data_IF_885707371875
#
_entry.id   IF_885707371875
#
_cell.length_a   1.000
_cell.length_b   1.000
_cell.length_c   1.000
_cell.angle_alpha   90.00
_cell.angle_beta   90.00
_cell.angle_gamma   90.00
#
_symmetry.space_group_name_H-M   'P 1'
#
loop_
_entity.id
_entity.type
_entity.pdbx_description
1 polymer ?
#
# COMPACT_ATOMS: atom_id res chain seq x y z
N UNK A 1 -5.48 21.22 8.02
CA UNK A 1 -5.93 21.66 9.13
C UNK A 1 -6.19 23.18 9.34
N UNK A 2 -4.91 23.69 10.19
CA UNK A 2 -4.50 25.21 10.39
C UNK A 2 -4.97 26.09 9.58
N UNK A 3 -4.40 25.54 8.10
CA UNK A 3 -4.58 26.21 6.83
C UNK A 3 -6.41 26.95 6.68
N UNK A 4 -7.38 25.95 6.87
CA UNK A 4 -8.69 25.98 7.64
C UNK A 4 -9.28 26.55 8.19
N UNK A 5 -8.29 26.63 9.82
CA UNK A 5 -8.69 27.70 10.75
C UNK A 5 -8.51 29.02 10.09
N UNK A 6 -7.78 29.28 9.48
CA UNK A 6 -6.97 30.79 8.72
C UNK A 6 -8.14 30.92 8.01
N UNK A 7 -8.95 30.12 7.52
CA UNK A 7 -9.87 30.82 6.45
C UNK A 7 -9.51 30.47 5.01
N UNK A 8 -8.35 29.74 4.45
CA UNK A 8 -7.75 29.59 3.66
C UNK A 8 -7.98 27.82 3.38
N UNK A 9 -8.83 27.53 3.68
CA UNK A 9 -9.31 26.17 3.52
C UNK A 9 -9.46 25.75 1.81
N UNK A 10 -10.01 26.50 1.02
CA UNK A 10 -10.12 26.00 -0.02
C UNK A 10 -9.00 26.33 -0.63
N UNK A 11 -7.96 26.92 -0.70
CA UNK A 11 -6.15 27.07 -0.96
C UNK A 11 -5.75 25.88 -0.57
N UNK A 12 -6.29 24.76 0.42
CA UNK A 12 -5.06 23.62 1.21
C UNK A 12 -5.91 23.08 0.45
N UNK A 13 -7.08 22.43 0.04
CA UNK A 13 -7.86 21.44 -0.90
C UNK A 13 -7.47 21.68 -2.39
N UNK A 14 -7.92 23.27 -2.75
CA UNK A 14 -6.83 23.34 -3.86
C UNK A 14 -5.87 22.51 -4.11
N UNK A 15 -4.76 23.16 -3.34
CA UNK A 15 -3.21 22.60 -3.19
C UNK A 15 -3.18 20.69 -3.43
N UNK A 16 -4.22 20.59 -2.18
CA UNK A 16 -4.15 18.96 -2.43
C UNK A 16 -4.39 18.33 -3.54
N UNK A 17 -5.54 18.91 -4.34
CA UNK A 17 -5.87 18.17 -5.34
C UNK A 17 -4.93 18.43 -6.84
N UNK A 18 -4.29 19.52 -6.93
CA UNK A 18 -3.11 19.87 -7.74
C UNK A 18 -1.67 19.05 -7.83
N UNK A 19 -1.19 18.83 -6.29
CA UNK A 19 -0.09 18.17 -6.12
C UNK A 19 -0.36 16.58 -5.93
N UNK A 20 -1.91 16.41 -6.01
CA UNK A 20 -1.94 14.84 -5.99
C UNK A 20 -2.09 14.46 -7.58
N UNK A 21 -2.69 15.38 -8.80
CA UNK A 21 -2.77 15.13 -9.60
C UNK A 21 -1.34 15.23 -10.34
N UNK A 22 -0.24 16.60 -9.87
CA UNK A 22 1.07 16.28 -10.25
C UNK A 22 1.99 14.73 -10.15
N UNK A 23 1.74 14.75 -9.08
CA UNK A 23 2.49 13.21 -8.53
C UNK A 23 1.74 12.03 -9.05
N UNK A 24 0.47 11.61 -8.73
CA UNK A 24 0.24 10.63 -10.14
C UNK A 24 0.52 10.96 -11.41
N UNK A 25 0.98 11.99 -12.34
CA UNK A 25 0.81 11.98 -13.29
C UNK A 25 2.90 11.89 -13.80
N UNK A 26 3.52 12.22 -12.67
CA UNK A 26 5.03 11.78 -12.65
C UNK A 26 5.24 10.67 -12.19
N UNK A 27 4.72 9.41 -11.50
CA UNK A 27 5.02 8.42 -11.66
C UNK A 27 4.19 7.69 -11.98
N UNK A 28 3.08 7.72 -13.05
CA UNK A 28 2.47 7.77 -14.52
C UNK A 28 3.82 7.45 -15.19
N UNK A 29 3.94 8.73 -15.52
CA UNK A 29 5.58 8.53 -16.43
C UNK A 29 6.75 7.48 -16.20
N UNK A 30 6.81 7.34 -15.13
CA UNK A 30 8.06 7.03 -14.61
C UNK A 30 7.42 4.73 -14.69
N UNK A 31 6.46 4.77 -14.19
CA UNK A 31 5.64 3.36 -14.44
C UNK A 31 5.65 3.51 -15.91
N UNK A 32 5.23 4.00 -16.93
CA UNK A 32 4.92 3.39 -18.66
C UNK A 32 6.22 3.25 -18.78
N UNK A 33 7.67 3.97 -18.80
CA UNK A 33 8.85 3.45 -19.03
C UNK A 33 9.79 2.21 -18.44
N UNK A 34 9.34 2.55 -16.59
CA UNK A 34 10.05 1.93 -15.88
C UNK A 34 9.83 0.18 -15.75
N UNK A 35 7.95 0.22 -15.70
CA UNK A 35 7.43 -1.21 -15.74
C UNK A 35 7.76 -2.51 -16.94
N UNK A 36 7.33 -1.88 -18.07
CA UNK A 36 8.04 -2.87 -18.79
C UNK A 36 9.65 -3.56 -19.29
N UNK A 37 10.51 -2.11 -18.97
CA UNK A 37 12.02 -2.74 -18.71
C UNK A 37 12.29 -3.44 -17.87
N UNK A 38 11.51 -3.38 -16.41
CA UNK A 38 11.47 -4.17 -15.31
C UNK A 38 11.08 -5.97 -15.80
N UNK A 39 9.85 -5.38 -16.38
CA UNK A 39 9.02 -7.05 -17.28
C UNK A 39 10.39 -7.71 -17.85
N UNK A 40 11.18 -6.76 -18.90
CA UNK A 40 11.85 -7.87 -19.87
C UNK A 40 13.19 -8.35 -19.09
N UNK A 41 13.62 -7.97 -18.02
CA UNK A 41 14.63 -8.83 -16.82
C UNK A 41 14.00 -10.31 -16.02
N UNK A 42 12.83 -9.41 -15.93
CA UNK A 42 11.65 -10.59 -15.00
C UNK A 42 11.48 -11.87 -15.83
N UNK A 43 11.66 -11.69 -17.01
CA UNK A 43 11.34 -12.86 -17.74
C UNK A 43 12.48 -14.40 -18.05
N UNK A 44 13.23 -13.63 -17.58
CA UNK A 44 14.69 -14.33 -17.63
C UNK A 44 14.19 -15.05 -15.51
N UNK A 45 13.82 -14.83 -15.06
CA UNK A 45 13.41 -15.22 -13.61
C UNK A 45 12.71 -16.79 -13.37
N UNK A 46 13.75 -17.64 -12.89
CA UNK A 46 13.22 -19.19 -12.45
C UNK A 46 12.58 -19.07 -11.12
N UNK A 47 12.26 -20.45 -10.91
CA UNK A 47 11.83 -20.13 -9.43
C UNK A 47 12.85 -20.07 -8.20
N UNK A 48 14.41 -19.95 -8.66
CA UNK A 48 14.99 -19.51 -7.05
C UNK A 48 14.73 -18.12 -7.02
N UNK A 49 14.65 -17.29 -8.62
CA UNK A 49 14.87 -15.90 -8.52
C UNK A 49 13.22 -15.42 -7.79
N UNK A 50 12.22 -16.01 -8.33
CA UNK A 50 11.24 -15.47 -7.77
C UNK A 50 10.82 -16.36 -6.11
N UNK A 51 11.36 -16.92 -5.68
CA UNK A 51 11.88 -17.33 -4.05
C UNK A 51 12.76 -16.48 -3.61
N UNK A 52 13.43 -15.96 -3.99
CA UNK A 52 14.18 -15.07 -3.28
C UNK A 52 13.60 -13.80 -3.53
N UNK A 53 13.13 -13.12 -4.78
CA UNK A 53 11.81 -12.24 -4.62
C UNK A 53 10.62 -12.24 -3.38
N UNK A 54 10.32 -13.10 -3.03
CA UNK A 54 9.54 -13.26 -2.58
C UNK A 54 9.39 -13.34 -0.78
N UNK A 55 10.77 -13.67 -0.83
CA UNK A 55 11.60 -13.69 0.61
C UNK A 55 12.20 -12.08 0.54
N UNK A 56 12.28 -11.06 -0.30
CA UNK A 56 12.51 -10.07 -0.57
C UNK A 56 11.66 -9.42 0.01
N UNK A 57 10.47 -9.56 -0.67
CA UNK A 57 9.12 -8.84 -0.31
C UNK A 57 8.67 -9.52 1.17
N UNK A 58 8.70 -10.28 2.12
CA UNK A 58 8.54 -10.88 3.23
C UNK A 58 9.88 -9.98 3.82
N UNK A 59 10.70 -10.00 3.72
CA UNK A 59 11.60 -9.03 4.55
C UNK A 59 11.34 -7.27 4.40
N UNK A 60 10.81 -7.12 3.59
CA UNK A 60 9.88 -5.80 4.23
C UNK A 60 9.28 -5.63 5.32
N UNK A 61 8.31 -6.83 5.75
CA UNK A 61 7.47 -6.83 6.42
C UNK A 61 8.46 -6.55 7.96
N UNK A 62 9.78 -6.61 8.05
CA UNK A 62 10.18 -6.40 9.29
C UNK A 62 10.42 -5.02 9.33
N UNK A 63 10.91 -3.89 8.17
CA UNK A 63 11.08 -2.80 7.80
C UNK A 63 9.50 -1.63 8.04
N UNK A 64 8.95 -2.43 7.73
CA UNK A 64 7.53 -1.45 7.57
C UNK A 64 6.62 -2.07 9.10
N UNK A 65 6.78 -2.56 9.93
CA UNK A 65 6.90 -3.21 11.02
C UNK A 65 6.36 -1.95 12.38
N UNK A 66 6.33 -0.74 11.46
CA UNK A 66 6.72 0.46 12.52
C UNK A 66 6.70 0.41 13.73
N UNK A 67 6.29 0.91 14.81
CA UNK A 67 6.46 0.83 16.57
C UNK A 67 7.55 -0.87 16.89
N UNK A 68 7.23 -1.75 16.46
CA UNK A 68 7.50 -3.20 16.59
C UNK A 68 7.54 -3.99 15.89
N UNK A 69 8.97 -4.48 15.84
CA UNK A 69 9.11 -5.39 15.13
C UNK A 69 8.58 -6.88 14.83
N UNK A 70 8.78 -7.09 16.17
CA UNK A 70 8.04 -8.30 17.02
C UNK A 70 6.59 -8.68 16.40
N UNK A 71 6.09 -8.00 16.79
CA UNK A 71 4.39 -7.30 15.91
C UNK A 71 4.21 -7.93 14.39
N UNK A 72 5.26 -6.74 13.80
CA UNK A 72 5.25 -7.18 12.41
C UNK A 72 5.86 -8.34 11.83
N UNK A 73 6.84 -8.75 12.62
CA UNK A 73 6.65 -10.41 12.37
C UNK A 73 5.38 -11.53 12.42
N UNK A 74 5.34 -11.43 13.94
CA UNK A 74 3.79 -11.89 14.26
C UNK A 74 2.86 -11.72 13.50
N UNK A 75 2.21 -10.39 12.86
CA UNK A 75 1.32 -10.90 11.58
C UNK A 75 1.46 -10.75 10.25
N UNK A 76 2.99 -10.64 9.98
CA UNK A 76 3.14 -11.50 8.73
C UNK A 76 3.08 -13.11 8.66
N UNK A 77 3.90 -13.61 9.92
CA UNK A 77 3.81 -14.84 9.95
C UNK A 77 2.69 -16.05 10.29
N UNK A 78 1.07 -14.88 10.67
CA UNK A 78 0.03 -14.74 10.53
C UNK A 78 -0.93 -14.94 9.68
N UNK A 79 -0.10 -14.10 8.46
CA UNK A 79 -0.78 -14.08 7.18
C UNK A 79 -0.16 -15.50 6.41
N UNK A 80 1.37 -15.60 6.49
CA UNK A 80 1.72 -16.63 5.52
C UNK A 80 0.86 -18.44 5.91
N UNK A 81 0.66 -18.04 7.60
CA UNK A 81 0.02 -19.03 8.10
C UNK A 81 -1.33 -19.54 6.86
N UNK A 82 -2.19 -17.79 7.00
CA UNK A 82 -3.45 -18.42 6.50
C UNK A 82 -3.69 -18.49 5.30
N UNK A 83 -2.44 -18.14 4.69
CA UNK A 83 -1.90 -18.68 2.97
C UNK A 83 -1.59 -19.89 2.84
N UNK A 84 -1.43 -21.33 3.82
CA UNK A 84 -1.23 -22.07 3.30
C UNK A 84 -2.57 -23.27 3.80
N UNK A 85 -3.78 -22.17 3.79
CA UNK A 85 -5.10 -23.22 4.01
C UNK A 85 -5.51 -23.63 2.30
N UNK A 86 -5.97 -24.73 2.10
CA UNK A 86 -6.44 -25.25 1.18
C UNK A 86 -5.27 -26.39 0.15
N UNK A 87 -5.61 -26.69 -1.09
CA UNK A 87 -4.83 -27.85 -1.35
C UNK A 87 -3.26 -27.03 -1.53
N UNK A 88 -2.67 -28.21 -1.36
CA UNK A 88 -1.12 -28.32 -1.27
C UNK A 88 -0.48 -28.10 -2.96
N UNK A 89 0.14 -27.38 -3.74
CA UNK A 89 0.04 -26.59 -5.26
C UNK A 89 1.02 -27.53 -5.80
N UNK A 90 1.48 -28.80 -4.99
CA UNK A 90 3.09 -29.18 -5.78
C UNK A 90 2.23 -30.86 -5.40
N UNK A 91 1.94 -30.87 -4.03
CA UNK A 91 1.21 -32.37 -3.91
C UNK A 91 0.01 -32.87 -3.94
N UNK A 92 -0.58 -31.93 -4.32
CA UNK A 92 -2.17 -31.39 -4.33
C UNK A 92 -2.95 -32.47 -2.88
N UNK A 93 -2.08 -32.37 -1.56
CA UNK A 93 -2.78 -32.80 -0.33
C UNK A 93 -3.73 -31.73 0.25
N UNK A 94 -4.75 -31.98 0.84
CA UNK A 94 -5.36 -31.13 1.41
C UNK A 94 -4.76 -30.41 2.99
N UNK A 95 -4.51 -28.95 3.09
CA UNK A 95 -4.51 -28.47 4.08
C UNK A 95 -5.11 -27.67 5.31
N UNK A 96 -4.98 -27.94 6.25
CA UNK A 96 -6.04 -27.28 6.83
C UNK A 96 -7.25 -26.55 6.37
N UNK A 97 -8.12 -27.82 5.56
CA UNK A 97 -9.55 -27.46 5.37
C UNK A 97 -10.36 -28.05 6.24
N UNK A 98 -10.38 -28.91 7.38
CA UNK A 98 -11.18 -28.96 8.53
C UNK A 98 -12.34 -30.33 7.52
N UNK A 99 -12.09 -30.48 6.30
CA UNK A 99 -13.25 -31.50 5.45
C UNK A 99 -14.16 -29.95 5.02
N UNK A 100 -13.82 -29.03 5.43
CA UNK A 100 -14.79 -28.35 4.81
C UNK A 100 -14.51 -27.69 3.20
N UNK A 101 -15.16 -27.99 2.73
CA UNK A 101 -15.06 -27.98 0.75
C UNK A 101 -14.81 -26.45 0.25
N UNK A 102 -15.16 -25.68 1.46
CA UNK A 102 -14.76 -24.08 0.79
C UNK A 102 -13.51 -23.57 1.03
N UNK A 103 -13.07 -24.46 1.93
CA UNK A 103 -11.36 -24.32 2.20
C UNK A 103 -10.53 -25.02 1.51
N UNK A 104 -11.16 -25.66 0.77
CA UNK A 104 -10.20 -26.50 -0.43
C UNK A 104 -9.37 -25.82 -2.01
N UNK A 105 -10.08 -24.12 -1.85
CA UNK A 105 -10.19 -23.39 -2.75
C UNK A 105 -8.72 -22.34 -1.89
N UNK A 106 -8.82 -23.00 -0.43
CA UNK A 106 -8.05 -21.47 0.27
C UNK A 106 -8.58 -20.63 0.80
N UNK A 107 -8.10 -19.45 1.21
CA UNK A 107 -9.03 -18.10 1.34
C UNK A 107 -8.87 -17.11 0.37
N UNK A 108 -10.14 -16.73 -0.09
CA UNK A 108 -10.21 -16.02 -1.16
C UNK A 108 -9.25 -14.21 -0.33
N UNK A 109 -8.43 -14.14 -1.87
CA UNK A 109 -7.39 -12.78 -1.25
C UNK A 109 -8.65 -11.36 -0.82
N UNK A 110 -9.68 -11.20 -2.04
CA UNK A 110 -10.54 -10.08 -1.77
C UNK A 110 -11.19 -9.85 -0.34
N UNK A 111 -12.01 -11.04 -0.14
CA UNK A 111 -12.66 -11.06 1.48
C UNK A 111 -11.71 -10.88 2.50
N UNK A 112 -10.59 -11.42 2.48
CA UNK A 112 -9.44 -11.45 3.27
C UNK A 112 -8.88 -10.16 3.10
N UNK A 113 -8.52 -8.88 2.25
CA UNK A 113 -8.27 -7.72 2.40
C UNK A 113 -9.64 -7.00 2.73
N UNK A 114 -10.59 -7.02 2.64
CA UNK A 114 -11.94 -6.39 3.32
C UNK A 114 -12.17 -6.74 4.69
N UNK A 115 -11.35 -8.18 5.17
CA UNK A 115 -11.36 -8.33 6.64
C UNK A 115 -10.21 -7.72 6.95
N UNK A 116 -9.32 -7.49 6.65
CA UNK A 116 -7.92 -6.92 7.24
C UNK A 116 -8.08 -5.33 7.41
N UNK A 117 -8.70 -4.28 6.09
CA UNK A 117 -8.51 -3.37 5.96
C UNK A 117 -9.31 -2.23 6.29
N UNK A 118 -10.56 -3.17 5.92
CA UNK A 118 -11.91 -2.33 6.07
C UNK A 118 -12.73 -2.57 6.81
N UNK A 119 -13.06 -3.42 7.80
CA UNK A 119 -13.53 -3.87 8.95
C UNK A 119 -13.15 -3.26 10.01
N UNK A 120 -12.17 -3.25 9.56
CA UNK A 120 -11.12 -2.62 11.60
C UNK A 120 -11.05 -0.95 11.41
N UNK A 121 -11.14 -0.41 10.29
CA UNK A 121 -10.76 0.77 9.73
C UNK A 121 -12.40 1.24 10.41
N UNK A 122 -13.23 0.66 9.72
CA UNK A 122 -14.94 1.21 9.98
C UNK A 122 -15.13 1.19 11.47
N UNK A 123 -14.42 0.19 12.33
CA UNK A 123 -15.15 -0.45 13.99
C UNK A 123 -14.29 0.81 14.41
N UNK A 124 -13.34 1.03 14.37
CA UNK A 124 -12.10 1.86 15.07
C UNK A 124 -13.16 3.34 14.97
N UNK A 125 -13.20 3.34 13.26
CA UNK A 125 -13.94 5.01 12.89
C UNK A 125 -14.92 5.85 14.01
N UNK A 126 -16.10 4.44 14.19
CA UNK A 126 -17.15 4.49 15.14
C UNK A 126 -16.71 5.22 16.27
N UNK A 127 -15.35 4.94 16.96
CA UNK A 127 -14.95 5.17 18.07
C UNK A 127 -14.34 6.77 17.82
N UNK A 128 -14.62 7.45 16.83
CA UNK A 128 -13.68 8.89 16.88
C UNK A 128 -14.56 9.87 17.24
N UNK A 129 -14.07 11.06 17.17
CA UNK A 129 -14.72 12.34 17.01
C UNK A 129 -15.25 12.50 15.71
N UNK A 130 -16.92 13.35 15.87
CA UNK A 130 -16.48 13.79 14.61
C UNK A 130 -16.09 14.77 14.19
N UNK A 131 -15.47 15.06 13.12
CA UNK A 131 -14.46 16.42 12.75
C UNK A 131 -15.73 17.29 12.21
N UNK A 132 -16.21 18.30 13.04
CA UNK A 132 -17.33 19.64 12.17
C UNK A 132 -16.44 20.55 11.21
N UNK A 133 -16.54 20.17 9.96
CA UNK A 133 -15.80 20.98 8.63
C UNK A 133 -16.55 22.25 8.96
N UNK A 134 -16.02 23.49 9.55
CA UNK A 134 -16.34 24.73 9.00
C UNK A 134 -16.20 25.00 7.43
N UNK A 135 -17.44 25.20 6.79
CA UNK A 135 -17.22 25.15 5.56
C UNK A 135 -17.91 26.88 5.50
N UNK A 136 -16.58 27.49 5.26
CA UNK A 136 -16.92 28.92 4.84
C UNK A 136 -17.30 29.31 3.25
N UNK A 137 -17.59 29.91 2.92
CA UNK A 137 -17.62 30.03 1.35
C UNK A 137 -16.86 29.96 0.58
N UNK A 138 -16.73 28.55 -0.01
CA UNK A 138 -15.71 28.23 -0.97
C UNK A 138 -16.00 29.18 -2.54
N UNK A 139 -15.01 29.61 -3.19
CA UNK A 139 -15.28 30.52 -3.96
C UNK A 139 -13.80 28.77 -5.65
N UNK A 140 -14.70 29.14 -6.24
CA UNK A 140 -12.96 28.54 -7.26
C UNK A 140 -12.20 29.18 -7.42
N UNK A 141 -12.38 30.18 -7.78
CA UNK A 141 -11.22 30.95 -7.50
C UNK A 141 -10.07 31.08 -6.51
N UNK A 142 -10.41 30.72 -5.57
CA UNK A 142 -9.54 30.50 -4.35
C UNK A 142 -9.13 29.13 -4.25
N UNK A 143 -9.63 28.16 -4.99
CA UNK A 143 -9.04 26.73 -5.01
C UNK A 143 -7.83 26.51 -5.93
N UNK A 144 -7.54 27.15 -7.16
CA UNK A 144 -7.26 27.38 -8.40
C UNK A 144 -5.67 27.66 -7.97
N UNK A 145 -4.55 27.11 -7.58
CA UNK A 145 -3.00 27.56 -7.14
C UNK A 145 -2.81 28.81 -8.69
N UNK A 146 -2.23 30.15 -8.29
CA UNK A 146 -1.80 30.76 -9.29
C UNK A 146 -0.80 30.12 -10.07
N UNK A 147 -0.71 30.60 -11.31
CA UNK A 147 0.55 29.99 -12.01
C UNK A 147 2.27 30.31 -11.70
N UNK A 148 2.11 31.83 -11.16
CA UNK A 148 3.26 31.76 -9.99
C UNK A 148 3.77 30.87 -8.86
N UNK A 149 2.60 30.44 -8.23
CA UNK A 149 2.58 29.71 -7.19
C UNK A 149 3.18 28.64 -7.35
N UNK A 150 2.89 27.75 -8.81
CA UNK A 150 2.99 26.92 -9.27
C UNK A 150 4.47 26.84 -9.92
N UNK A 151 4.96 27.28 -10.38
CA UNK A 151 6.30 27.94 -10.80
C UNK A 151 6.95 28.12 -9.56
N UNK A 152 6.44 28.39 -8.43
CA UNK A 152 7.67 28.69 -7.05
C UNK A 152 7.56 27.39 -6.49
N UNK A 153 6.84 26.47 -6.08
CA UNK A 153 6.38 24.86 -5.82
C UNK A 153 6.96 23.43 -6.75
N UNK A 154 7.57 24.14 -7.95
CA UNK A 154 7.62 23.14 -8.54
C UNK A 154 9.28 21.69 -8.02
N UNK A 155 9.94 22.49 -7.94
CA UNK A 155 11.19 21.47 -7.16
C UNK A 155 9.90 20.89 -5.54
N UNK A 156 9.57 21.35 -4.99
CA UNK A 156 8.85 20.77 -3.98
C UNK A 156 7.65 19.24 -4.71
N UNK A 157 7.13 19.86 -5.69
CA UNK A 157 6.46 19.04 -6.43
C UNK A 157 7.28 17.64 -6.43
N UNK A 158 8.07 17.96 -7.35
CA UNK A 158 8.93 17.14 -8.59
C UNK A 158 9.83 16.22 -7.42
N UNK A 159 10.29 16.47 -6.29
CA UNK A 159 11.20 16.19 -5.20
C UNK A 159 10.38 15.13 -4.61
N UNK A 160 9.02 15.66 -4.13
CA UNK A 160 8.26 15.08 -3.38
C UNK A 160 7.31 13.74 -4.61
N UNK A 161 6.73 14.06 -5.14
CA UNK A 161 6.28 13.10 -6.55
C UNK A 161 7.53 11.91 -6.66
N UNK A 162 9.00 11.78 -6.99
CA UNK A 162 10.38 10.93 -6.66
C UNK A 162 10.43 10.33 -5.52
N UNK A 163 10.04 10.66 -4.15
CA UNK A 163 10.05 10.02 -2.75
C UNK A 163 9.16 9.30 -3.04
N UNK A 164 7.75 9.78 -3.42
CA UNK A 164 6.76 8.82 -3.79
C UNK A 164 6.84 7.80 -4.32
N UNK A 165 7.33 7.86 -5.42
CA UNK A 165 7.48 6.73 -6.69
C UNK A 165 8.15 5.50 -5.95
N UNK A 166 9.20 6.40 -5.66
CA UNK A 166 10.53 5.28 -5.19
C UNK A 166 9.90 4.53 -3.89
N UNK A 167 9.02 5.29 -2.73
CA UNK A 167 8.82 4.78 -1.70
C UNK A 167 7.50 3.59 -2.12
N UNK A 168 6.85 3.68 -3.10
CA UNK A 168 5.58 3.20 -4.21
C UNK A 168 6.58 1.97 -4.48
N UNK A 169 7.51 2.05 -5.34
CA UNK A 169 7.93 0.64 -5.83
C UNK A 169 8.49 -0.52 -4.23
N UNK A 170 8.67 0.22 -3.17
CA UNK A 170 8.99 -0.48 -2.13
C UNK A 170 7.95 -1.46 -1.43
N UNK A 171 7.52 -2.88 -1.38
CA UNK A 171 6.25 -3.64 -0.95
C UNK A 171 5.70 -2.97 0.19
N UNK A 172 4.93 -2.63 0.39
CA UNK A 172 3.89 -2.53 2.14
C UNK A 172 4.32 -0.86 2.31
N UNK A 173 5.15 -0.18 1.82
CA UNK A 173 5.58 1.07 2.37
C UNK A 173 4.42 2.03 2.34
N UNK A 174 3.50 1.82 1.42
CA UNK A 174 2.46 3.17 1.00
C UNK A 174 2.43 4.49 1.07
N UNK A 175 1.62 5.09 0.77
CA UNK A 175 1.51 6.39 0.82
C UNK A 175 1.33 7.68 1.95
N UNK A 176 1.26 7.21 3.46
CA UNK A 176 1.69 7.78 4.27
C UNK A 176 3.10 7.74 4.55
N UNK A 177 4.03 6.76 4.54
CA UNK A 177 5.38 6.90 5.00
C UNK A 177 6.05 8.12 4.04
N UNK A 178 5.21 7.75 2.52
CA UNK A 178 6.20 8.84 1.49
C UNK A 178 5.88 9.89 1.96
N UNK A 179 4.56 10.36 2.12
CA UNK A 179 3.96 11.51 2.78
C UNK A 179 4.78 12.47 4.04
N UNK A 180 4.98 11.46 5.27
CA UNK A 180 6.09 11.83 6.29
C UNK A 180 7.49 12.27 5.42
N UNK A 181 7.65 11.22 4.72
CA UNK A 181 9.31 11.69 4.44
C UNK A 181 9.24 12.88 3.36
N UNK A 182 8.14 13.13 2.89
CA UNK A 182 8.59 13.96 1.62
C UNK A 182 8.20 15.66 2.47
N UNK A 183 6.80 15.75 3.51
CA UNK A 183 6.94 16.66 4.39
C UNK A 183 8.13 16.86 5.23
N UNK A 184 8.39 15.95 6.28
CA UNK A 184 9.97 16.08 7.03
C UNK A 184 11.43 16.40 6.07
N UNK A 185 11.55 16.34 4.95
CA UNK A 185 12.50 16.50 3.87
C UNK A 185 12.12 18.05 3.36
N UNK A 186 10.72 18.41 3.02
CA UNK A 186 10.55 20.03 2.65
C UNK A 186 10.41 20.72 3.88
N UNK A 187 10.28 20.39 5.27
CA UNK A 187 10.48 21.00 6.07
C UNK A 187 11.84 21.73 6.15
N UNK A 188 12.78 20.47 6.57
CA UNK A 188 14.41 20.60 6.38
C UNK A 188 15.07 21.25 5.43
N UNK A 189 14.47 21.52 4.48
CA UNK A 189 14.94 22.48 3.11
C UNK A 189 14.19 23.63 3.46
N UNK A 190 13.39 23.96 3.98
CA UNK A 190 12.38 25.14 3.89
C UNK A 190 13.31 26.45 4.65
N UNK A 191 13.35 27.69 3.84
CA UNK A 191 14.17 28.87 4.67
C UNK A 191 12.96 29.15 6.00
N UNK A 192 11.91 28.50 6.34
CA UNK A 192 10.89 28.75 7.39
C UNK A 192 10.52 27.79 7.80
N UNK A 193 11.04 26.96 8.54
CA UNK A 193 10.94 25.35 8.84
C UNK A 193 9.51 25.76 10.06
N UNK A 194 9.45 26.54 10.80
CA UNK A 194 8.60 26.93 12.13
C UNK A 194 7.47 27.15 11.70
N UNK A 195 6.91 27.42 10.11
CA UNK A 195 5.66 27.84 9.76
C UNK A 195 5.00 26.27 9.57
N UNK A 196 5.73 25.12 9.32
CA UNK A 196 5.35 23.69 9.35
C UNK A 196 4.10 23.45 10.31
N UNK A 197 3.32 22.99 9.99
CA UNK A 197 2.34 22.35 10.27
C UNK A 197 1.12 23.65 11.52
N UNK A 198 2.12 24.80 10.93
CA UNK A 198 1.13 26.56 11.73
C UNK A 198 0.28 26.73 10.11
N UNK A 199 0.09 26.17 8.98
CA UNK A 199 -0.60 27.02 7.67
C UNK A 199 0.35 27.25 6.63
N UNK A 200 1.77 26.93 6.68
CA UNK A 200 2.25 26.49 5.63
C UNK A 200 1.84 25.59 4.58
N UNK A 201 1.56 26.19 3.27
CA UNK A 201 0.78 25.02 2.53
C UNK A 201 1.90 24.41 1.37
N UNK A 202 3.09 24.81 1.56
CA UNK A 202 4.21 23.45 0.97
C UNK A 202 4.67 22.18 1.85
N UNK A 203 3.67 22.27 2.96
CA UNK A 203 3.37 21.03 4.13
C UNK A 203 2.37 20.11 3.35
N UNK A 204 1.29 21.04 2.90
CA UNK A 204 0.53 19.58 1.81
C UNK A 204 0.78 19.14 0.58
N UNK A 205 1.32 20.84 -0.15
CA UNK A 205 1.86 20.17 -1.49
C UNK A 205 2.99 19.10 -1.67
N UNK A 206 4.18 18.85 -0.24
CA UNK A 206 4.99 17.65 -0.46
C UNK A 206 4.39 16.52 -0.16
N UNK A 207 3.41 16.49 1.44
CA UNK A 207 2.34 15.24 1.49
C UNK A 207 1.94 15.07 0.37
N UNK A 208 1.24 15.63 -0.23
CA UNK A 208 0.20 15.24 -1.20
C UNK A 208 0.75 14.55 -2.97
N UNK A 209 1.81 15.68 -2.56
CA UNK A 209 2.35 14.85 -4.35
C UNK A 209 3.76 13.60 -4.11
N UNK A 210 3.63 13.51 -2.82
CA UNK A 210 4.12 11.91 -2.58
C UNK A 210 3.21 10.96 -2.85
N UNK A 211 2.51 11.18 -1.38
CA UNK A 211 1.03 9.97 -1.39
C UNK A 211 0.80 9.42 -2.57
N UNK A 212 0.42 10.62 -4.43
CA UNK A 212 0.08 10.10 -5.13
C UNK A 212 0.83 9.74 -5.64
N UNK A 213 2.46 9.96 -5.86
CA UNK A 213 3.63 9.77 -6.68
C UNK A 213 3.80 8.14 -5.94
N UNK A 214 3.14 7.47 -5.26
CA UNK A 214 3.14 5.72 -4.57
C UNK A 214 1.88 5.49 -5.61
N UNK A 215 0.81 5.72 -6.27
CA UNK A 215 0.27 5.03 -7.00
C UNK A 215 0.66 4.69 -8.47
N UNK A 216 1.78 5.60 -9.35
CA UNK A 216 2.64 4.84 -10.52
C UNK A 216 3.59 3.96 -9.60
N UNK A 217 4.15 4.27 -8.67
CA UNK A 217 4.99 3.50 -8.04
C UNK A 217 4.77 2.21 -7.53
N UNK A 218 3.77 1.88 -6.96
CA UNK A 218 3.42 0.73 -6.42
C UNK A 218 2.85 -0.88 -7.40
N UNK A 219 2.10 0.59 -8.80
CA UNK A 219 2.05 -0.26 -9.97
C UNK A 219 3.69 -1.30 -10.40
N UNK A 220 4.53 -0.76 -10.46
CA UNK A 220 5.56 -1.07 -10.87
C UNK A 220 6.01 -2.48 -10.68
N UNK A 221 5.96 -2.82 -9.38
CA UNK A 221 6.18 -4.52 -8.89
C UNK A 221 5.08 -5.07 -8.80
N UNK A 222 4.00 -4.39 -8.70
CA UNK A 222 2.29 -5.37 -9.09
C UNK A 222 2.42 -6.18 -10.87
N UNK A 223 2.59 -5.08 -11.22
CA UNK A 223 2.50 -4.99 -13.16
C UNK A 223 3.77 -6.11 -13.60
N UNK A 224 5.04 -6.22 -12.41
CA UNK A 224 6.23 -6.56 -13.25
C UNK A 224 6.52 -7.75 -12.31
N UNK A 225 6.23 -8.33 -10.92
CA UNK A 225 6.62 -8.88 -10.34
C UNK A 225 5.44 -10.10 -9.57
N UNK A 226 4.20 -9.42 -9.58
CA UNK A 226 3.10 -9.63 -9.07
C UNK A 226 2.92 -9.61 -7.34
N UNK A 227 3.56 -8.17 -6.90
CA UNK A 227 3.95 -7.96 -5.46
C UNK A 227 3.38 -6.41 -5.45
N UNK A 228 2.00 -6.57 -4.57
CA UNK A 228 1.80 -5.11 -4.18
C UNK A 228 2.66 -4.39 -3.48
N UNK A 229 2.53 -2.95 -3.71
CA UNK A 229 3.40 -1.94 -3.00
C UNK A 229 2.70 -1.60 -2.15
N UNK A 230 1.22 -1.79 -1.95
CA UNK A 230 0.27 -0.54 -0.77
C UNK A 230 -0.84 -1.74 -0.73
N UNK A 231 -1.59 -0.88 0.23
CA UNK A 231 -3.22 -1.88 0.11
C UNK A 231 -3.99 -1.32 -1.26
N UNK A 232 -3.65 -0.58 -1.53
CA UNK A 232 -4.51 -0.67 -2.94
C UNK A 232 -4.24 -1.09 -4.32
N UNK A 233 -3.21 -1.38 -4.27
CA UNK A 233 -2.48 -2.67 -5.11
C UNK A 233 -2.61 -3.92 -5.16
N UNK A 234 -2.31 -3.87 -3.14
CA UNK A 234 -3.19 -5.52 -2.82
C UNK A 234 -4.73 -5.76 -3.66
N UNK A 235 -5.32 -5.14 -3.27
CA UNK A 235 -6.75 -4.73 -4.02
C UNK A 235 -6.78 -5.45 -5.21
N UNK A 236 -6.45 -3.95 -6.20
CA UNK A 236 -6.06 -4.52 -7.52
C UNK A 236 -5.59 -5.86 -8.11
N UNK A 237 -4.52 -6.51 -7.14
CA UNK A 237 -3.68 -8.15 -7.46
C UNK A 237 -4.98 -8.80 -7.38
N UNK A 238 -5.76 -8.52 -6.20
CA UNK A 238 -6.81 -9.86 -6.22
C UNK A 238 -8.14 -9.63 -7.57
N UNK A 239 -8.39 -8.49 -7.62
CA UNK A 239 -9.54 -7.96 -8.54
C UNK A 239 -8.51 -8.70 -10.10
N UNK A 240 -7.28 -8.61 -10.43
CA UNK A 240 -6.76 -9.45 -11.37
C UNK A 240 -6.91 -10.20 -11.74
N UNK A 241 -6.60 -11.24 -10.48
CA UNK A 241 -6.71 -12.68 -10.00
C UNK A 241 -8.01 -12.97 -10.73
N UNK A 242 -8.59 -12.92 -9.92
CA UNK A 242 -10.13 -12.66 -10.51
C UNK A 242 -10.94 -12.84 -11.72
N UNK A 243 -10.46 -12.36 -12.24
CA UNK A 243 -10.05 -12.27 -13.95
C UNK A 243 -9.15 -13.30 -14.47
N UNK A 244 -8.85 -13.71 -13.87
CA UNK A 244 -7.73 -14.62 -14.17
C UNK A 244 -6.21 -14.54 -15.16
N UNK A 245 -5.90 -13.43 -14.68
CA UNK A 245 -4.95 -12.36 -14.89
C UNK A 245 -4.11 -12.77 -13.90
N UNK A 246 -3.07 -12.98 -14.20
CA UNK A 246 -1.85 -13.52 -13.09
C UNK A 246 -0.68 -12.13 -13.37
N UNK A 247 -0.30 -10.71 -12.70
CA UNK A 247 0.32 -10.01 -12.42
C UNK A 247 1.62 -10.95 -12.47
N UNK A 248 2.92 -10.22 -13.13
CA UNK A 248 4.29 -10.95 -13.25
C UNK A 248 4.75 -10.33 -14.61
N UNK A 249 5.67 -10.66 -15.07
CA UNK A 249 6.28 -10.44 -16.42
C UNK A 249 5.63 -10.75 -17.76
N UNK A 250 5.54 -12.49 -17.76
CA UNK A 250 4.16 -13.07 -18.60
C UNK A 250 2.69 -11.80 -18.47
N UNK A 251 2.35 -11.22 -17.72
CA UNK A 251 1.15 -10.43 -18.22
C UNK A 251 1.46 -8.84 -19.38
N UNK A 252 2.69 -8.68 -19.31
CA UNK A 252 3.21 -7.88 -20.80
C UNK A 252 3.09 -8.52 -22.14
N UNK A 253 3.73 -9.49 -22.35
CA UNK A 253 3.53 -10.75 -23.01
C UNK A 253 2.31 -11.22 -23.65
N UNK A 254 1.40 -11.80 -22.74
CA UNK A 254 0.36 -12.52 -22.75
C UNK A 254 -0.52 -11.84 -22.90
N UNK A 255 -0.77 -10.33 -21.83
CA UNK A 255 -1.85 -9.77 -22.48
C UNK A 255 -1.55 -7.90 -21.92
N UNK A 256 -0.82 -7.66 -22.72
CA UNK A 256 -0.26 -6.10 -23.38
C UNK A 256 -1.12 -5.54 -23.13
N UNK A 257 -2.50 -5.62 -23.44
CA UNK A 257 -3.49 -4.41 -24.07
C UNK A 257 -4.15 -4.36 -22.88
N UNK A 258 -4.12 -5.23 -21.94
CA UNK A 258 -4.32 -5.54 -20.33
C UNK A 258 -3.53 -4.12 -19.49
N UNK A 259 -2.47 -4.26 -19.61
CA UNK A 259 -1.37 -3.75 -19.02
C UNK A 259 -1.01 -2.10 -19.30
N UNK A 260 -1.12 -2.15 -20.66
CA UNK A 260 -1.60 -0.99 -21.11
C UNK A 260 -2.63 0.02 -21.36
N UNK A 261 -3.95 -0.94 -20.83
CA UNK A 261 -5.09 -0.41 -20.20
C UNK A 261 -5.50 0.60 -18.76
N UNK A 262 -4.12 -0.85 -17.96
CA UNK A 262 -4.28 -0.52 -16.65
C UNK A 262 -3.58 1.33 -16.50
N UNK A 263 -2.36 1.25 -17.18
CA UNK A 263 -1.48 2.27 -17.75
C UNK A 263 -2.56 3.48 -17.68
N UNK A 264 -3.16 3.28 -18.69
CA UNK A 264 -4.35 4.53 -19.51
C UNK A 264 -4.99 4.73 -18.50
N UNK A 265 -5.92 3.58 -17.54
CA UNK A 265 -7.04 4.29 -16.81
C UNK A 265 -6.26 4.98 -15.32
N UNK A 266 -5.14 4.53 -15.27
CA UNK A 266 -4.68 5.57 -14.01
C UNK A 266 -4.11 7.24 -14.61
N UNK A 267 -3.69 7.04 -15.69
CA UNK A 267 -3.95 8.60 -16.16
C UNK A 267 -5.29 9.52 -16.09
N UNK A 268 -6.05 8.54 -16.79
CA UNK A 268 -7.65 8.74 -17.25
C UNK A 268 -8.57 9.36 -15.44
N UNK A 269 -8.15 8.14 -14.66
CA UNK A 269 -8.41 8.45 -13.42
C UNK A 269 -8.00 9.60 -12.37
N UNK A 270 -7.08 10.12 -12.74
CA UNK A 270 -5.94 11.24 -12.49
C UNK A 270 -6.87 12.36 -12.54
N UNK A 271 -7.20 12.37 -14.11
CA UNK A 271 -7.82 13.93 -14.65
C UNK A 271 -9.14 13.98 -14.24
N UNK A 272 -10.01 12.83 -13.87
CA UNK A 272 -10.97 12.87 -13.20
C UNK A 272 -11.25 12.75 -12.04
N UNK A 273 -10.19 12.95 -11.29
CA UNK A 273 -10.08 12.56 -9.71
C UNK A 273 -9.70 14.15 -9.69
N UNK A 274 -9.27 14.68 -10.18
CA UNK A 274 -8.59 16.46 -9.75
C UNK A 274 -10.18 17.00 -10.17
N UNK A 275 -10.69 17.09 -11.20
CA UNK A 275 -11.73 17.31 -11.63
C UNK A 275 -13.14 17.08 -10.75
N UNK A 276 -13.02 16.00 -10.11
CA UNK A 276 -13.73 15.49 -9.12
C UNK A 276 -13.84 16.50 -7.98
N UNK A 277 -12.49 16.65 -7.59
CA UNK A 277 -11.90 17.32 -6.29
C UNK A 277 -12.12 18.77 -6.32
N UNK A 278 -12.46 19.80 -7.81
CA UNK A 278 -12.59 20.98 -8.45
C UNK A 278 -13.94 21.12 -8.23
N UNK A 279 -14.62 20.17 -8.35
CA UNK A 279 -16.06 20.75 -8.42
C UNK A 279 -17.13 19.98 -7.93
N UNK A 280 -16.76 18.55 -7.43
CA UNK A 280 -17.46 18.13 -6.44
C UNK A 280 -17.63 18.22 -5.06
N UNK A 281 -15.96 19.36 -4.60
CA UNK A 281 -15.73 19.76 -3.53
C UNK A 281 -17.26 19.84 -2.31
N UNK A 282 -18.03 20.47 -3.25
CA UNK A 282 -19.32 20.81 -2.25
C UNK A 282 -20.38 19.36 -1.74
N UNK A 283 -20.10 18.59 -2.87
CA UNK A 283 -20.79 17.47 -2.15
C UNK A 283 -20.40 16.07 -1.68
N UNK A 284 -18.84 16.51 -1.29
CA UNK A 284 -17.95 15.29 -0.85
C UNK A 284 -18.09 15.78 1.16
N UNK A 285 -18.19 17.37 1.16
CA UNK A 285 -18.59 17.92 2.50
C UNK A 285 -19.89 17.65 2.57
N UNK A 286 -20.68 17.77 2.22
CA UNK A 286 -21.77 17.65 2.26
C UNK A 286 -22.56 16.25 2.76
N UNK A 287 -21.52 15.03 2.39
CA UNK A 287 -21.42 13.51 3.01
C UNK A 287 -20.77 13.51 3.97
N UNK A 288 -19.44 13.97 4.27
CA UNK A 288 -18.33 14.09 5.11
C UNK A 288 -19.47 14.57 6.41
N UNK A 289 -20.98 15.50 6.61
CA UNK A 289 -21.44 16.04 7.47
C UNK A 289 -22.79 15.23 8.10
N UNK A 290 -22.38 14.19 7.23
CA UNK A 290 -23.22 12.73 7.63
C UNK A 290 -22.34 11.76 8.55
N UNK A 291 -23.60 11.54 10.05
CA UNK A 291 -23.25 11.08 11.43
C UNK A 291 -22.01 10.09 11.01
N UNK A 292 -20.79 9.70 11.34
CA UNK A 292 -20.14 8.78 11.66
C UNK A 292 -20.74 7.10 11.58
N UNK A 293 -21.31 7.48 12.80
CA UNK A 293 -22.15 6.34 13.07
C UNK A 293 -23.04 5.34 12.00
N UNK A 294 -23.60 6.52 11.08
CA UNK A 294 -24.35 6.37 10.32
C UNK A 294 -23.79 5.84 9.00
N UNK A 295 -22.98 6.64 8.36
CA UNK A 295 -21.70 5.95 7.55
C UNK A 295 -21.55 4.69 8.00
N UNK A 296 -20.79 4.20 8.83
CA UNK A 296 -20.08 2.90 9.36
C UNK A 296 -21.07 1.71 9.16
N UNK A 297 -22.46 1.89 10.15
CA UNK A 297 -23.15 0.87 9.82
C UNK A 297 -23.49 0.75 8.13
N UNK A 298 -23.90 1.58 7.52
CA UNK A 298 -24.06 1.46 5.83
C UNK A 298 -22.43 1.10 5.37
N UNK A 299 -20.71 1.33 5.31
CA UNK A 299 -20.23 0.76 5.02
C UNK A 299 -19.88 -0.90 5.63
N UNK A 300 -19.99 -1.38 6.72
CA UNK A 300 -20.27 -2.76 7.33
C UNK A 300 -20.86 -3.04 6.00
N UNK A 301 -22.41 -2.62 5.97
CA UNK A 301 -23.47 -3.90 5.02
C UNK A 301 -22.64 -3.47 3.70
N UNK A 302 -22.14 -2.87 3.32
CA UNK A 302 -21.31 -2.80 1.93
C UNK A 302 -20.31 -4.03 1.89
N UNK A 303 -19.50 -3.71 2.67
CA UNK A 303 -18.34 -4.61 2.80
C UNK A 303 -18.69 -5.83 2.66
N UNK A 304 -20.22 -6.32 3.94
CA UNK A 304 -20.20 -7.50 3.59
C UNK A 304 -21.39 -8.21 2.52
N UNK A 305 -21.74 -7.25 1.70
CA UNK A 305 -22.36 -7.52 0.12
C UNK A 305 -21.65 -7.48 -0.47
N UNK A 306 -20.30 -6.94 -0.80
CA UNK A 306 -18.84 -6.78 -1.56
C UNK A 306 -18.48 -8.64 -1.36
N UNK A 307 -18.42 -8.79 -0.22
CA UNK A 307 -17.61 -9.85 0.08
C UNK A 307 -18.20 -10.81 -0.83
N UNK A 308 -19.71 -11.16 -0.03
CA UNK A 308 -20.72 -11.85 -0.78
C UNK A 308 -20.53 -12.21 -2.59
N UNK A 309 -20.93 -10.49 -3.68
CA UNK A 309 -20.82 -10.80 -4.73
C UNK A 309 -19.75 -11.09 -5.26
N UNK A 310 -18.61 -11.12 -4.81
CA UNK A 310 -17.03 -11.60 -5.85
C UNK A 310 -17.02 -12.89 -6.55
N UNK A 311 -17.67 -13.85 -5.09
CA UNK A 311 -17.89 -15.45 -5.79
C UNK A 311 -19.26 -15.98 -5.59
N UNK A 312 -20.14 -15.06 -5.03
CA UNK A 312 -21.74 -15.85 -4.71
C UNK A 312 -21.35 -16.79 -3.74
N UNK A 313 -21.20 -16.25 -3.02
CA UNK A 313 -20.00 -17.41 -1.68
C UNK A 313 -20.53 -17.02 -0.42
N UNK A 314 -21.55 -17.01 0.41
CA UNK A 314 -21.57 -17.02 2.08
C UNK A 314 -20.40 -16.99 2.81
N UNK A 315 -19.66 -18.20 2.31
CA UNK A 315 -18.70 -18.19 3.66
C UNK A 315 -17.09 -17.29 3.52
N UNK A 316 -17.36 -16.62 2.22
CA UNK A 316 -16.40 -15.55 2.05
C UNK A 316 -17.00 -14.42 2.80
N UNK A 317 -17.93 -14.29 2.92
CA UNK A 317 -18.51 -12.76 4.26
C UNK A 317 -18.48 -13.71 5.58
N UNK A 318 -18.05 -14.81 5.97
CA UNK A 318 -17.83 -15.42 7.02
C UNK A 318 -16.37 -15.00 7.57
N UNK A 319 -15.67 -15.16 5.92
CA UNK A 319 -14.09 -15.26 5.87
C UNK A 319 -13.89 -13.44 6.61
N UNK A 320 -14.48 -12.46 5.97
CA UNK A 320 -13.94 -11.56 5.93
C UNK A 320 -14.86 -11.13 7.54
N UNK A 321 -15.39 -11.49 7.91
CA UNK A 321 -16.10 -10.83 9.35
C UNK A 321 -14.94 -11.91 10.14
N UNK A 322 -14.36 -12.86 10.40
CA UNK A 322 -13.36 -13.64 10.88
C UNK A 322 -12.20 -12.75 11.14
N UNK A 323 -11.88 -12.65 9.84
CA UNK A 323 -10.53 -11.76 9.65
C UNK A 323 -10.33 -10.35 9.77
N UNK A 324 -11.55 -9.37 9.85
CA UNK A 324 -12.21 -8.59 9.87
C UNK A 324 -12.07 -8.01 11.86
N UNK A 325 -12.94 -8.89 12.46
CA UNK A 325 -12.54 -9.14 13.75
C UNK A 325 -11.40 -9.45 14.65
N UNK A 326 -10.47 -10.28 13.80
CA UNK A 326 -8.92 -10.60 13.98
C UNK A 326 -8.47 -9.33 13.97
N UNK A 327 -8.62 -8.36 12.58
CA UNK A 327 -8.03 -7.19 12.28
C UNK A 327 -8.19 -5.60 13.37
N UNK A 328 -9.51 -5.88 13.90
CA UNK A 328 -9.78 -5.11 14.60
C UNK A 328 -9.01 -5.30 16.30
N UNK A 329 -8.46 -6.87 16.69
CA UNK A 329 -8.10 -6.58 18.01
C UNK A 329 -6.51 -6.97 17.12
N UNK A 330 -5.83 -7.07 16.56
CA UNK A 330 -4.77 -6.86 16.12
C UNK A 330 -4.33 -5.14 15.89
N UNK A 331 -5.30 -4.59 15.12
CA UNK A 331 -5.47 -2.95 14.97
C UNK A 331 -5.18 -2.30 16.84
N UNK A 332 -6.31 -2.83 17.99
CA UNK A 332 -6.22 -2.39 19.34
C UNK A 332 -5.00 -2.89 20.00
N UNK A 333 -4.26 -3.91 19.56
CA UNK A 333 -3.12 -4.27 20.05
C UNK A 333 -1.76 -3.54 18.73
N UNK A 334 -1.77 -2.59 18.43
CA UNK A 334 -0.90 -2.10 18.03
C UNK A 334 -0.28 -2.87 16.82
N UNK A 335 -0.75 -3.68 16.54
CA UNK A 335 -0.30 -4.85 15.38
C UNK A 335 -0.51 -4.21 13.95
N UNK A 336 0.77 -3.83 12.66
CA UNK A 336 0.68 -3.72 11.62
C UNK A 336 -0.32 -4.70 10.80
N UNK A 337 -1.40 -4.06 10.03
CA UNK A 337 -1.99 -4.98 8.66
C UNK A 337 -0.88 -5.15 7.87
N UNK A 338 -0.66 -4.24 7.12
CA UNK A 338 0.61 -4.63 6.07
C UNK A 338 1.11 -6.14 6.19
N UNK A 339 1.94 -6.23 7.03
CA UNK A 339 2.81 -7.52 7.03
C UNK A 339 1.38 -8.72 7.11
N UNK A 340 0.60 -8.74 7.60
CA UNK A 340 -0.34 -9.49 7.55
C UNK A 340 -0.56 -9.94 6.35
N UNK A 341 -1.16 -9.22 5.52
CA UNK A 341 -1.72 -8.89 4.17
C UNK A 341 -0.53 -9.25 3.24
N UNK A 342 0.72 -8.68 3.09
CA UNK A 342 2.23 -9.59 2.36
C UNK A 342 2.33 -10.73 2.60
N UNK A 343 2.14 -11.06 4.05
CA UNK A 343 2.86 -12.51 4.36
C UNK A 343 1.26 -13.31 3.67
N UNK A 344 0.15 -13.26 3.86
CA UNK A 344 -1.28 -13.75 2.75
C UNK A 344 -0.77 -14.00 1.29
N UNK A 345 -0.32 -12.77 1.08
CA UNK A 345 0.02 -13.31 -0.60
C UNK A 345 0.57 -13.56 -0.90
N UNK A 346 2.15 -13.26 -0.33
CA UNK A 346 3.34 -13.54 -0.70
C UNK A 346 3.71 -14.99 -0.49
N UNK A 347 3.26 -15.89 0.89
CA UNK A 347 3.32 -17.09 1.99
C UNK A 347 3.09 -18.46 1.12
N UNK A 348 2.20 -18.47 0.19
CA UNK A 348 1.41 -19.92 -1.01
C UNK A 348 2.83 -19.58 -2.57
N UNK A 349 3.17 -18.43 -2.99
CA UNK A 349 4.18 -18.23 -3.41
C UNK A 349 5.46 -18.40 -2.99
N UNK A 350 5.98 -17.69 -2.11
CA UNK A 350 7.03 -18.50 -1.35
C UNK A 350 7.73 -19.68 -1.22
N UNK A 351 6.58 -20.84 -0.71
CA UNK A 351 6.86 -21.72 -0.48
C UNK A 351 6.74 -22.53 -1.60
N UNK A 352 5.60 -22.79 -3.07
CA UNK A 352 5.92 -22.82 -3.79
C UNK A 352 7.11 -23.08 -4.88
N UNK A 353 7.69 -21.67 -4.59
CA UNK A 353 8.75 -21.49 -5.63
C UNK A 353 10.38 -22.13 -4.78
N UNK A 354 10.31 -21.72 -3.20
CA UNK A 354 10.89 -22.36 -2.53
C UNK A 354 11.13 -24.39 -2.36
N UNK A 355 10.22 -24.69 -2.79
CA UNK A 355 10.23 -26.18 -2.59
C UNK A 355 10.25 -26.42 -4.23
N UNK A 356 10.18 -25.67 -5.45
CA UNK A 356 10.07 -26.38 -6.38
C UNK A 356 11.73 -25.54 -7.06
N UNK A 357 12.41 -24.82 -6.38
CA UNK A 357 13.75 -24.48 -6.37
C UNK A 357 14.86 -26.01 -5.92
N UNK A 358 14.11 -26.63 -4.90
CA UNK A 358 14.74 -27.52 -4.08
C UNK A 358 14.50 -28.98 -4.47
N UNK A 359 13.41 -28.65 -5.69
CA UNK A 359 13.00 -29.86 -6.55
C UNK A 359 14.04 -30.17 -8.14
N UNK A 360 14.17 -28.71 -8.47
CA UNK A 360 15.02 -28.47 -9.82
C UNK A 360 16.39 -28.94 -8.67
N UNK A 361 17.14 -28.60 -7.32
CA UNK A 361 18.84 -28.57 -7.46
C UNK A 361 18.58 -30.53 -6.25
N UNK A 362 17.51 -31.08 -6.23
CA UNK A 362 17.45 -31.94 -5.78
C UNK A 362 17.95 -32.39 -4.22
N UNK A 363 17.46 -30.92 -3.49
CA UNK A 363 17.91 -30.54 -2.12
C UNK A 363 18.80 -29.67 -1.72
N UNK A 364 19.40 -29.48 -2.74
CA UNK A 364 20.65 -28.70 -2.23
C UNK A 364 19.79 -26.89 -2.55
N UNK A 365 20.61 -26.01 -1.23
CA UNK A 365 20.25 -24.69 -1.21
C UNK A 365 21.14 -23.83 -1.75
N UNK A 366 22.40 -24.90 -2.49
CA UNK A 366 23.57 -23.69 -3.04
C UNK A 366 22.94 -23.07 -4.48
N UNK A 367 21.48 -23.68 -5.13
CA UNK A 367 20.70 -23.03 -6.09
C UNK A 367 20.62 -21.74 -6.20
N UNK A 368 20.56 -21.30 -4.63
CA UNK A 368 19.85 -19.95 -4.75
C UNK A 368 21.38 -19.15 -4.71
N UNK A 369 22.59 -19.17 -4.14
CA UNK A 369 23.46 -18.91 -4.49
C UNK A 369 24.11 -18.70 -5.82
N UNK A 370 23.60 -20.02 -6.36
CA UNK A 370 24.70 -19.87 -8.03
C UNK A 370 23.95 -19.27 -8.60
N UNK A 371 22.38 -19.17 -9.04
CA UNK A 371 21.94 -17.82 -9.48
C UNK A 371 21.95 -16.17 -8.95
N UNK A 372 23.05 -15.49 -9.93
CA UNK A 372 23.47 -14.26 -9.28
C UNK A 372 22.27 -13.03 -9.30
N UNK A 373 21.35 -13.61 -9.48
CA UNK A 373 19.89 -12.39 -8.95
C UNK A 373 19.33 -13.13 -8.28
N UNK A 374 18.74 -14.30 -7.71
CA UNK A 374 18.48 -15.01 -6.89
C UNK A 374 19.74 -14.13 -5.56
N UNK A 375 20.42 -14.81 -5.58
CA UNK A 375 21.78 -14.24 -4.55
C UNK A 375 21.61 -12.67 -4.08
N UNK A 376 21.65 -11.77 -4.89
CA UNK A 376 21.51 -10.67 -5.04
C UNK A 376 20.25 -9.83 -4.00
N UNK A 377 19.45 -10.75 -4.67
CA UNK A 377 18.14 -10.34 -3.78
C UNK A 377 17.87 -10.45 -2.85
N UNK A 378 18.60 -11.54 -1.98
CA UNK A 378 18.47 -12.72 -0.65
C UNK A 378 19.34 -11.86 0.30
N UNK A 379 20.64 -11.16 -0.79
CA UNK A 379 22.03 -10.53 0.24
C UNK A 379 21.19 -8.97 0.33
N UNK A 380 20.28 -8.39 -0.27
CA UNK A 380 19.24 -7.29 -0.41
C UNK A 380 18.65 -7.47 0.95
N UNK A 381 17.48 -8.58 0.74
CA UNK A 381 16.39 -9.21 2.17
C UNK A 381 17.21 -9.16 3.09
N UNK A 382 18.19 -9.61 3.43
CA UNK A 382 19.10 -10.03 4.56
C UNK A 382 19.44 -8.77 5.14
N UNK A 383 20.33 -7.84 4.34
CA UNK A 383 20.75 -6.50 4.46
C UNK A 383 19.44 -5.39 4.91
N UNK A 384 18.55 -5.08 4.56
CA UNK A 384 17.17 -4.48 4.66
C UNK A 384 16.57 -5.01 5.93
N UNK A 385 17.02 -6.41 6.13
CA UNK A 385 16.29 -7.11 7.94
C UNK A 385 17.29 -6.20 8.72
N UNK A 386 18.67 -6.51 8.67
CA UNK A 386 19.62 -6.00 9.73
C UNK A 386 19.40 -4.17 9.56
N UNK A 387 19.51 -4.17 8.79
CA UNK A 387 19.42 -2.73 8.82
C UNK A 387 18.50 -2.27 9.70
N UNK A 388 17.24 -2.70 9.36
CA UNK A 388 15.43 -2.38 9.82
C UNK A 388 16.08 -2.69 11.72
N UNK A 389 16.79 -3.63 12.27
CA UNK A 389 17.07 -4.34 13.42
C UNK A 389 17.88 -2.99 14.13
N UNK A 390 18.87 -2.29 13.23
CA UNK A 390 20.13 -2.02 13.57
C UNK A 390 19.43 -0.30 14.40
N UNK A 391 18.94 0.06 12.77
CA UNK A 391 17.83 1.13 13.02
C UNK A 391 16.84 1.20 14.12
N UNK A 392 16.16 0.14 14.43
CA UNK A 392 15.29 0.43 15.42
C UNK A 392 15.54 0.29 16.98
N UNK A 393 16.66 -0.19 17.03
CA UNK A 393 17.41 -0.39 18.54
C UNK A 393 18.46 0.97 18.51
N UNK A 394 18.85 1.84 17.70
CA UNK A 394 19.28 3.34 17.82
C UNK A 394 18.23 4.01 18.31
N UNK A 395 16.83 3.93 17.54
CA UNK A 395 15.92 5.15 17.78
C UNK A 395 15.50 4.49 19.03
N UNK A 396 15.25 3.49 19.75
CA UNK A 396 15.11 2.98 20.69
C UNK A 396 16.13 3.97 22.29
N UNK A 397 17.23 3.39 21.64
CA UNK A 397 18.17 4.05 22.61
C UNK A 397 18.58 5.36 22.89
N UNK A 398 18.26 6.45 21.54
CA UNK A 398 18.28 7.52 21.46
C UNK A 398 16.39 8.40 21.83
N UNK A 399 15.70 7.29 22.03
CA UNK A 399 14.44 7.87 23.03
C UNK A 399 14.39 7.71 24.13
N UNK A 400 15.04 6.57 25.09
CA UNK A 400 15.38 6.30 26.29
C UNK A 400 16.03 7.57 26.93
N UNK A 401 17.18 7.53 26.07
CA UNK A 401 18.52 8.86 26.73
C UNK A 401 17.63 10.39 26.38
N UNK A 402 16.75 10.56 25.74
CA UNK A 402 15.77 12.00 25.89
C UNK A 402 15.10 11.60 27.15
N UNK A 403 14.51 10.62 27.52
CA UNK A 403 13.58 10.95 28.35
C UNK A 403 14.38 10.60 29.94
N UNK A 404 15.53 9.91 29.88
CA UNK A 404 16.30 10.25 31.18
C UNK A 404 16.82 11.88 31.03
N UNK A 405 17.08 12.65 30.13
CA UNK A 405 17.49 13.88 30.30
C UNK A 405 16.63 15.04 30.55
N UNK A 406 15.61 14.32 30.82
CA UNK A 406 13.86 15.15 31.17
C UNK A 406 13.91 14.98 32.35
N UNK A 407 13.64 14.02 33.32
CA UNK A 407 14.33 13.59 34.59
C UNK A 407 15.20 14.11 35.48
#
# INVERSE_FOLDING_TARGET
>A
YPMAQQGKGAKALGWAAFSSGIGTFFSWIVLVFAAPALASVCIEFGSPEYCALAFFGLSVIISVSGKSIIKGVIAGLLGVGISFIGIDPIWGNMRFTFDNINLIGGISLMPALIGFYSIPQILNGCTGHSIHAHSGKIRLKDFVPSFKELWTTKFTIIRSSIIGTIIGAVPATGGNIASYIAYDQTKKISKDPDSFGKGNYLGVVSAEAANNGVCGGAMIPLTTLGIPGDSVTAMLLGGLIIHGLQPGPLLFQNNPSVVYGLFTTLLVGTIFMVLLQMFGIRVFIKILSVPINFLSAMLVVLSLVGSYALNNNFFDVIVALILGLLGYVMSRGDFPMAPAVLGLVLGSKFETEFRRSLQISHGSMRIFFQRPIACALILIAVGMIVFSVVSHRRSQKRAAAQDAAKE
#
